data_IF_553450055230
#
_entry.id   IF_553450055230
#
_cell.length_a   1.000
_cell.length_b   1.000
_cell.length_c   1.000
_cell.angle_alpha   90.00
_cell.angle_beta   90.00
_cell.angle_gamma   90.00
#
_symmetry.space_group_name_H-M   'P 1'
#
loop_
_entity.id
_entity.type
_entity.pdbx_description
1 polymer ?
#
# COMPACT_ATOMS: atom_id res chain seq x y z
N UNK A 1 33.17 -59.54 25.73
CA UNK A 1 32.95 -58.16 26.63
C UNK A 1 31.30 -57.47 26.69
N UNK A 2 31.84 -56.80 28.16
CA UNK A 2 30.47 -56.45 28.71
C UNK A 2 28.73 -55.96 27.86
N UNK A 3 28.17 -55.50 27.91
CA UNK A 3 26.77 -54.93 28.27
C UNK A 3 26.44 -54.29 29.72
N UNK A 4 26.24 -52.90 29.37
CA UNK A 4 26.72 -52.01 30.77
C UNK A 4 25.52 -51.11 30.47
N UNK A 5 24.09 -51.36 30.89
CA UNK A 5 22.71 -51.00 30.99
C UNK A 5 23.04 -49.47 32.11
N UNK A 6 22.80 -48.40 31.50
CA UNK A 6 22.16 -47.11 32.77
C UNK A 6 21.18 -46.71 32.57
N UNK A 7 20.48 -47.01 34.03
CA UNK A 7 19.44 -46.10 34.13
C UNK A 7 19.44 -44.79 34.87
N UNK A 8 18.87 -44.11 34.22
CA UNK A 8 18.74 -42.91 34.68
C UNK A 8 18.13 -42.52 35.51
N UNK A 9 18.26 -42.10 36.59
CA UNK A 9 17.39 -41.40 37.62
C UNK A 9 16.96 -40.23 37.69
N UNK A 10 15.92 -39.67 37.83
CA UNK A 10 15.27 -38.41 37.72
C UNK A 10 15.49 -37.93 39.43
N UNK A 11 16.43 -36.39 39.18
CA UNK A 11 16.16 -35.89 40.72
C UNK A 11 15.34 -35.12 40.85
N UNK A 12 14.74 -34.97 42.42
CA UNK A 12 13.59 -34.47 42.66
C UNK A 12 13.75 -32.85 42.81
N UNK A 13 12.34 -32.15 42.28
CA UNK A 13 12.51 -30.75 42.82
C UNK A 13 12.41 -30.44 44.40
N UNK A 14 13.18 -29.40 44.45
CA UNK A 14 12.84 -28.39 45.77
C UNK A 14 11.57 -27.83 45.80
N UNK A 15 10.71 -27.73 46.84
CA UNK A 15 9.36 -27.39 47.45
C UNK A 15 9.89 -25.96 47.86
N UNK A 16 8.96 -24.59 47.39
CA UNK A 16 9.64 -23.54 47.81
C UNK A 16 8.30 -23.17 48.86
N UNK A 17 8.59 -22.06 49.81
CA UNK A 17 8.15 -22.06 51.01
C UNK A 17 6.68 -20.88 50.79
N UNK A 18 5.98 -21.16 51.18
CA UNK A 18 4.84 -19.91 50.98
C UNK A 18 4.72 -19.20 51.99
N UNK A 19 5.24 -18.01 51.77
CA UNK A 19 4.97 -16.70 52.39
C UNK A 19 3.76 -16.21 52.64
N UNK A 20 2.76 -15.86 53.79
CA UNK A 20 1.30 -15.69 53.81
C UNK A 20 1.76 -14.24 54.25
N UNK A 21 1.56 -13.50 53.63
CA UNK A 21 1.36 -11.44 53.95
C UNK A 21 0.23 -12.22 54.56
N UNK A 22 -0.49 -11.56 55.87
CA UNK A 22 -1.44 -11.12 56.18
C UNK A 22 -1.99 -9.22 55.45
N UNK A 23 -3.03 -9.09 54.61
CA UNK A 23 -3.08 -7.60 54.56
C UNK A 23 -4.35 -7.97 55.77
N UNK A 24 -4.61 -6.55 56.39
CA UNK A 24 -5.55 -6.25 57.21
C UNK A 24 -6.53 -5.14 55.87
N UNK A 25 -7.80 -5.29 55.70
CA UNK A 25 -8.71 -4.77 55.02
C UNK A 25 -8.59 -3.02 56.06
N UNK A 26 -8.79 -2.10 55.43
CA UNK A 26 -9.14 -0.85 56.22
C UNK A 26 -11.13 -0.93 56.03
N UNK A 27 -11.70 -0.23 56.80
CA UNK A 27 -12.96 -0.17 56.73
C UNK A 27 -13.73 1.01 56.38
N UNK A 28 -15.04 0.85 55.91
CA UNK A 28 -16.09 2.35 55.45
C UNK A 28 -16.25 3.22 55.95
N UNK A 29 -16.05 4.35 56.09
CA UNK A 29 -16.71 5.31 56.67
C UNK A 29 -18.07 5.29 55.84
N UNK A 30 -19.06 5.12 57.16
CA UNK A 30 -20.59 5.43 56.93
C UNK A 30 -21.00 6.96 56.89
N UNK A 31 -22.17 7.20 56.06
CA UNK A 31 -22.72 8.81 55.46
C UNK A 31 -23.28 9.13 57.36
N UNK A 32 -24.08 9.95 57.47
CA UNK A 32 -24.93 11.25 57.45
C UNK A 32 -25.93 11.91 56.48
N UNK A 33 -27.02 11.40 56.60
CA UNK A 33 -27.54 12.56 55.82
C UNK A 33 -28.42 13.72 56.37
N UNK A 34 -27.69 15.20 56.12
CA UNK A 34 -28.59 16.29 56.58
C UNK A 34 -29.54 17.17 55.49
N UNK A 35 -30.41 17.21 55.22
CA UNK A 35 -30.90 18.42 54.54
C UNK A 35 -30.97 19.62 54.97
N UNK A 36 -30.36 20.39 53.89
CA UNK A 36 -30.86 22.04 53.75
C UNK A 36 -31.17 22.51 52.63
N UNK A 37 -32.17 23.01 51.87
CA UNK A 37 -32.35 24.37 50.90
C UNK A 37 -31.87 24.26 49.54
N UNK A 38 -33.06 24.26 49.14
CA UNK A 38 -32.81 24.73 47.33
C UNK A 38 -33.08 26.06 47.62
N UNK A 39 -31.58 26.95 46.76
CA UNK A 39 -31.88 28.05 46.27
C UNK A 39 -31.44 27.82 44.89
N UNK A 40 -32.41 27.71 43.89
CA UNK A 40 -32.88 28.05 42.65
C UNK A 40 -31.82 29.33 42.48
N UNK A 41 -30.40 28.90 42.04
CA UNK A 41 -29.77 29.88 41.22
C UNK A 41 -30.04 29.80 39.88
N UNK A 42 -30.91 30.57 39.19
CA UNK A 42 -30.80 30.28 38.00
C UNK A 42 -29.77 30.93 37.29
N UNK A 43 -29.06 29.75 36.55
CA UNK A 43 -28.03 29.22 35.96
C UNK A 43 -28.24 30.29 34.55
N UNK A 44 -28.04 31.52 34.40
CA UNK A 44 -27.88 32.00 33.05
C UNK A 44 -27.26 31.39 31.87
N UNK A 45 -27.91 30.70 30.82
CA UNK A 45 -27.35 29.77 30.05
C UNK A 45 -26.17 30.60 28.97
N UNK A 46 -24.71 30.15 29.35
CA UNK A 46 -23.66 30.81 28.95
C UNK A 46 -23.60 30.40 27.78
N UNK A 47 -23.46 31.32 26.85
CA UNK A 47 -23.74 30.79 25.47
C UNK A 47 -22.01 30.01 25.00
N UNK A 48 -22.10 28.97 25.34
CA UNK A 48 -20.64 28.46 24.77
C UNK A 48 -20.40 28.63 23.42
N UNK A 49 -19.78 29.55 22.90
CA UNK A 49 -19.01 29.81 21.71
C UNK A 49 -18.47 28.77 21.41
N UNK A 50 -18.58 27.97 20.39
CA UNK A 50 -18.00 26.26 19.82
C UNK A 50 -17.09 27.09 18.78
N UNK A 51 -15.69 26.86 19.29
CA UNK A 51 -14.45 26.94 17.99
C UNK A 51 -14.54 26.12 17.18
N UNK A 52 -14.85 26.89 15.97
CA UNK A 52 -14.73 25.28 14.84
C UNK A 52 -13.22 25.84 14.38
N UNK A 53 -12.22 24.48 14.10
CA UNK A 53 -11.08 24.27 13.63
C UNK A 53 -11.23 23.47 12.38
N UNK A 54 -10.05 24.15 11.06
CA UNK A 54 -10.28 22.79 10.20
C UNK A 54 -8.32 23.05 9.78
N UNK A 55 -8.18 21.83 10.23
CA UNK A 55 -6.93 21.46 9.48
C UNK A 55 -6.39 20.15 8.79
N UNK A 56 -5.44 20.05 7.75
CA UNK A 56 -4.84 18.78 7.52
C UNK A 56 -4.75 17.85 8.49
N UNK A 57 -4.95 16.57 9.08
CA UNK A 57 -4.21 15.63 10.43
C UNK A 57 -3.17 15.21 10.05
N UNK A 58 -2.18 16.29 10.98
CA UNK A 58 -1.15 16.12 11.72
C UNK A 58 -0.05 14.56 11.66
N UNK A 59 -1.37 13.88 12.12
CA UNK A 59 -0.79 12.43 12.13
C UNK A 59 -2.44 11.19 12.22
N UNK A 60 -2.12 10.23 12.20
CA UNK A 60 -3.67 9.25 12.09
C UNK A 60 -3.82 8.83 13.40
N UNK A 61 -3.53 9.41 14.63
CA UNK A 61 -3.48 9.25 15.58
C UNK A 61 -4.82 9.61 16.83
N UNK A 62 -5.87 10.76 15.76
CA UNK A 62 -7.01 10.74 15.54
C UNK A 62 -8.28 10.10 15.66
N UNK A 63 -9.58 9.99 15.90
CA UNK A 63 -10.32 9.12 15.71
C UNK A 63 -11.67 10.41 15.68
N UNK A 64 -12.71 10.14 14.50
CA UNK A 64 -13.45 10.77 14.33
C UNK A 64 -14.65 10.57 15.38
N UNK A 65 -15.36 11.79 16.04
CA UNK A 65 -16.28 11.39 16.81
C UNK A 65 -17.71 11.07 16.37
N UNK A 66 -18.24 10.90 15.25
CA UNK A 66 -19.29 10.32 15.28
C UNK A 66 -19.39 9.04 14.79
N UNK A 67 -18.37 8.72 13.44
CA UNK A 67 -18.18 7.02 13.14
C UNK A 67 -17.16 6.51 14.05
N UNK A 68 -16.32 6.80 14.67
CA UNK A 68 -15.10 6.09 15.25
C UNK A 68 -13.85 5.53 14.46
N UNK A 69 -14.26 5.88 13.38
CA UNK A 69 -13.20 5.73 12.41
C UNK A 69 -11.89 6.48 12.89
N UNK A 70 -10.58 5.40 12.28
CA UNK A 70 -8.80 6.90 12.63
C UNK A 70 -9.60 7.71 11.73
N UNK A 71 -8.69 8.98 11.84
CA UNK A 71 -8.98 9.53 10.52
C UNK A 71 -7.14 10.02 10.46
N UNK A 72 -7.05 9.48 9.30
CA UNK A 72 -5.45 9.14 8.79
C UNK A 72 -4.95 10.81 8.28
N UNK A 73 -3.58 10.28 8.44
CA UNK A 73 -3.04 11.72 8.19
C UNK A 73 -3.01 12.29 6.75
N UNK A 74 -2.40 13.51 6.88
CA UNK A 74 -3.22 14.40 5.58
C UNK A 74 -4.33 14.33 5.12
N UNK A 75 -5.33 13.77 5.80
CA UNK A 75 -7.34 13.89 5.18
C UNK A 75 -7.52 15.24 6.35
N UNK A 76 -8.08 15.94 5.55
CA UNK A 76 -8.97 17.00 6.34
C UNK A 76 -9.76 17.18 6.87
N UNK A 77 -10.12 17.37 8.39
CA UNK A 77 -10.60 17.24 9.86
C UNK A 77 -11.07 18.73 10.22
N UNK A 78 -12.27 18.81 10.75
CA UNK A 78 -12.99 19.35 11.32
C UNK A 78 -12.87 19.18 12.75
N UNK A 79 -12.87 20.45 13.65
CA UNK A 79 -12.28 20.12 15.22
C UNK A 79 -13.41 21.25 15.93
N UNK A 80 -14.52 20.28 17.12
CA UNK A 80 -15.07 21.31 17.69
C UNK A 80 -14.67 21.86 18.77
N UNK A 81 -13.90 22.67 19.31
CA UNK A 81 -13.03 22.89 20.51
C UNK A 81 -13.73 23.60 21.87
N UNK A 82 -14.09 22.51 23.02
CA UNK A 82 -14.65 23.00 24.06
C UNK A 82 -13.84 23.52 25.09
N UNK A 83 -13.59 24.45 25.80
CA UNK A 83 -13.11 23.93 27.68
C UNK A 83 -14.05 23.15 28.05
N UNK A 84 -13.09 22.58 28.87
CA UNK A 84 -13.05 21.79 30.05
C UNK A 84 -13.27 22.22 31.26
N UNK A 85 -13.70 21.99 32.63
CA UNK A 85 -14.31 22.50 33.41
C UNK A 85 -12.97 23.11 34.55
N UNK A 86 -11.54 22.60 33.88
CA UNK A 86 -10.38 23.21 34.51
C UNK A 86 -9.91 24.65 33.38
N UNK A 87 -10.15 24.42 32.38
CA UNK A 87 -9.77 25.54 31.46
C UNK A 87 -8.86 25.28 30.11
N UNK A 88 -8.70 24.15 30.01
CA UNK A 88 -8.36 23.21 28.73
C UNK A 88 -8.72 23.12 27.54
N UNK A 89 -8.60 23.37 26.54
CA UNK A 89 -9.02 23.43 25.28
C UNK A 89 -9.00 21.80 25.06
N UNK A 90 -10.23 21.47 24.64
CA UNK A 90 -10.39 20.02 23.90
C UNK A 90 -11.01 20.13 23.00
N UNK A 91 -10.78 19.26 21.86
CA UNK A 91 -10.41 19.26 20.39
C UNK A 91 -11.54 17.97 20.27
N UNK A 92 -12.93 17.83 19.79
CA UNK A 92 -13.50 16.57 19.00
C UNK A 92 -13.64 16.62 17.53
N UNK A 93 -12.53 15.72 16.97
CA UNK A 93 -12.29 15.33 15.73
C UNK A 93 -13.21 14.97 14.69
N UNK A 94 -13.69 15.17 13.70
CA UNK A 94 -14.60 14.44 12.76
C UNK A 94 -14.21 14.75 10.91
N UNK A 95 -14.20 13.93 10.55
CA UNK A 95 -14.13 13.22 9.22
C UNK A 95 -14.89 15.28 8.73
N UNK A 96 -14.49 15.48 7.13
CA UNK A 96 -15.37 16.66 6.89
C UNK A 96 -16.89 16.11 6.50
N UNK A 97 -16.93 15.18 5.83
CA UNK A 97 -18.45 14.00 5.67
C UNK A 97 -19.21 13.79 7.08
N UNK A 98 -18.56 14.12 8.14
CA UNK A 98 -19.07 13.61 9.40
C UNK A 98 -19.47 14.60 10.86
N UNK A 99 -19.02 15.78 9.32
CA UNK A 99 -19.27 17.49 10.83
C UNK A 99 -20.71 17.58 10.33
N UNK A 100 -21.54 17.69 11.43
CA UNK A 100 -22.65 18.27 11.38
C UNK A 100 -23.17 19.46 12.01
N UNK A 101 -22.38 20.05 12.89
CA UNK A 101 -22.64 21.17 13.54
C UNK A 101 -22.69 22.45 12.39
N UNK A 102 -23.77 23.15 12.83
CA UNK A 102 -23.87 24.51 11.68
C UNK A 102 -22.73 25.75 11.53
N UNK A 103 -22.34 26.06 10.36
CA UNK A 103 -21.04 26.63 10.36
C UNK A 103 -22.03 27.89 10.08
N UNK A 104 -22.05 29.13 11.24
CA UNK A 104 -23.02 30.43 11.26
C UNK A 104 -22.00 31.61 10.18
N UNK A 105 -20.30 31.02 10.12
CA UNK A 105 -19.68 31.77 9.26
C UNK A 105 -18.57 30.96 9.34
N UNK A 106 -17.82 31.52 8.13
CA UNK A 106 -16.50 30.40 7.62
C UNK A 106 -15.30 31.51 7.90
N UNK A 107 -15.60 32.50 8.31
CA UNK A 107 -14.49 33.67 9.00
C UNK A 107 -14.55 32.81 10.45
N UNK A 108 -15.31 32.19 10.90
CA UNK A 108 -15.00 31.42 12.27
C UNK A 108 -14.29 30.41 12.17
N UNK A 109 -14.12 29.56 11.33
CA UNK A 109 -13.25 28.61 10.89
C UNK A 109 -11.76 28.67 11.26
N UNK A 110 -11.07 28.40 12.29
CA UNK A 110 -9.35 28.63 12.35
C UNK A 110 -8.76 27.95 11.56
N UNK A 111 -8.16 28.46 10.59
CA UNK A 111 -7.10 27.74 9.82
C UNK A 111 -7.39 26.97 8.64
N UNK A 112 -8.83 27.80 7.84
CA UNK A 112 -9.72 27.66 6.78
C UNK A 112 -8.56 28.37 5.39
N UNK A 113 -7.66 29.45 5.97
CA UNK A 113 -7.03 30.09 4.74
C UNK A 113 -5.62 28.99 4.59
N UNK A 114 -5.02 28.05 5.22
CA UNK A 114 -4.34 27.27 5.32
C UNK A 114 -4.36 25.84 4.18
N UNK A 115 -5.81 25.32 3.86
CA UNK A 115 -6.52 24.58 3.34
C UNK A 115 -6.25 24.61 1.90
N UNK A 116 -6.03 23.75 1.07
CA UNK A 116 -6.25 23.65 -0.47
C UNK A 116 -7.17 24.09 -1.03
N UNK A 117 -7.30 24.43 -1.93
CA UNK A 117 -8.45 25.72 -2.87
C UNK A 117 -9.85 24.73 -3.13
N UNK A 118 -9.15 23.25 -3.13
CA UNK A 118 -10.31 22.51 -3.67
C UNK A 118 -11.11 22.10 -1.87
N UNK A 119 -10.47 21.43 -0.83
CA UNK A 119 -10.72 21.92 0.13
C UNK A 119 -11.56 22.48 1.11
N UNK A 120 -11.33 24.38 0.58
CA UNK A 120 -11.61 25.08 1.05
C UNK A 120 -13.24 25.30 0.42
N UNK A 121 -12.99 24.88 -1.03
CA UNK A 121 -14.70 24.76 -1.29
C UNK A 121 -15.47 23.94 -1.44
N UNK A 122 -14.91 22.93 -0.96
CA UNK A 122 -16.05 21.89 -0.04
C UNK A 122 -16.01 22.11 1.56
N UNK A 123 -15.67 23.07 1.92
CA UNK A 123 -16.11 23.56 3.17
C UNK A 123 -17.29 24.49 2.94
N UNK A 124 -17.14 25.32 1.71
CA UNK A 124 -17.99 26.27 1.73
C UNK A 124 -19.37 25.58 1.41
N UNK A 125 -19.11 24.45 0.50
CA UNK A 125 -20.65 23.61 0.22
C UNK A 125 -21.02 22.88 1.53
N UNK A 126 -20.72 22.42 2.23
CA UNK A 126 -20.74 22.17 3.60
C UNK A 126 -21.48 23.15 4.30
N UNK A 127 -20.81 24.38 5.21
CA UNK A 127 -21.64 25.60 4.60
C UNK A 127 -23.29 25.93 4.82
N UNK A 128 -23.26 25.86 3.47
CA UNK A 128 -24.50 26.26 2.48
C UNK A 128 -25.38 24.86 2.60
N UNK A 129 -25.52 23.61 3.11
CA UNK A 129 -26.25 22.92 2.90
C UNK A 129 -26.34 21.96 2.16
N UNK A 130 -25.73 21.90 1.04
CA UNK A 130 -26.25 21.36 -0.30
C UNK A 130 -25.86 19.93 -0.17
N UNK A 131 -26.01 18.88 0.34
CA UNK A 131 -25.78 17.61 -0.08
C UNK A 131 -27.07 16.61 0.80
N UNK A 132 -27.59 16.22 -0.51
CA UNK A 132 -28.64 14.97 -0.23
C UNK A 132 -28.40 13.54 0.06
N UNK A 133 -28.52 12.76 1.03
CA UNK A 133 -28.45 11.61 0.99
C UNK A 133 -28.89 10.60 0.54
N UNK A 134 -28.50 9.18 0.04
CA UNK A 134 -29.15 8.33 -0.28
C UNK A 134 -29.72 7.11 0.42
N UNK A 135 -30.64 6.42 0.86
CA UNK A 135 -31.35 6.07 1.18
C UNK A 135 -31.25 4.14 1.48
N UNK A 136 -31.04 3.48 2.18
CA UNK A 136 -30.85 2.13 2.04
C UNK A 136 -32.51 1.47 1.33
N UNK A 137 -32.31 0.44 0.49
CA UNK A 137 -32.92 -0.76 0.48
C UNK A 137 -31.88 -2.19 0.72
N UNK A 138 -32.16 -2.80 1.19
CA UNK A 138 -30.72 -4.43 1.64
C UNK A 138 -31.55 -5.55 0.97
N UNK A 139 -30.45 -6.24 0.44
CA UNK A 139 -29.81 -6.64 1.30
C UNK A 139 -29.08 -7.89 0.72
N UNK A 140 -27.37 -8.44 1.75
CA UNK A 140 -27.06 -9.37 1.69
C UNK A 140 -25.40 -9.37 0.96
N UNK A 141 -24.90 -8.86 1.84
CA UNK A 141 -22.75 -9.46 2.01
C UNK A 141 -22.12 -8.92 1.15
N UNK A 142 -21.61 -7.80 1.71
CA UNK A 142 -20.02 -8.00 1.60
C UNK A 142 -19.21 -7.47 0.38
N UNK A 143 -19.14 -6.08 0.82
CA UNK A 143 -17.69 -5.21 0.61
C UNK A 143 -16.51 -5.18 0.13
N UNK A 144 -16.51 -4.48 -0.80
CA UNK A 144 -14.97 -4.32 -1.31
C UNK A 144 -14.73 -2.48 -1.64
N UNK A 145 -13.91 -2.48 -0.60
CA UNK A 145 -13.40 -0.80 -0.82
C UNK A 145 -12.53 -0.84 -1.67
N UNK A 146 -12.99 0.42 -2.76
CA UNK A 146 -11.77 1.00 -3.44
C UNK A 146 -11.22 2.01 -3.09
N UNK A 147 -9.82 2.60 -2.92
CA UNK A 147 -9.85 4.14 -2.51
C UNK A 147 -8.91 4.37 -3.93
N UNK A 148 -9.25 5.26 -4.75
CA UNK A 148 -9.08 5.88 -6.02
C UNK A 148 -7.90 7.37 -5.55
N UNK A 149 -6.78 7.29 -6.08
CA UNK A 149 -6.11 8.60 -6.41
C UNK A 149 -6.44 8.90 -7.50
N UNK A 150 -6.92 10.32 -7.43
CA UNK A 150 -6.87 11.09 -8.84
C UNK A 150 -5.26 12.11 -8.78
N UNK A 151 -4.77 12.32 -9.68
CA UNK A 151 -4.22 13.64 -9.77
C UNK A 151 -3.84 14.27 -11.21
N UNK A 152 -4.83 15.38 -11.38
CA UNK A 152 -4.96 16.02 -12.54
C UNK A 152 -3.83 17.15 -12.71
N UNK A 153 -2.95 16.87 -13.82
CA UNK A 153 -2.20 18.53 -14.30
C UNK A 153 -3.15 19.10 -15.40
N UNK A 154 -2.82 20.03 -15.52
CA UNK A 154 -3.96 21.29 -16.71
C UNK A 154 -2.65 22.05 -16.95
N UNK A 155 -2.82 21.77 -18.50
CA UNK A 155 -1.88 22.47 -19.69
C UNK A 155 -2.25 23.71 -19.76
N UNK A 156 -1.18 24.74 -20.12
CA UNK A 156 -1.84 26.04 -20.68
C UNK A 156 -0.56 26.20 -21.47
N UNK A 157 -0.99 26.55 -22.97
CA UNK A 157 -0.89 26.35 -24.28
C UNK A 157 0.15 28.29 -24.43
N UNK A 158 1.54 28.41 -24.79
CA UNK A 158 1.14 29.32 -26.09
C UNK A 158 2.09 29.25 -27.60
N UNK A 159 1.71 29.23 -28.38
CA UNK A 159 2.43 29.00 -29.65
C UNK A 159 3.47 29.99 -30.13
N UNK A 160 4.51 29.09 -30.67
CA UNK A 160 5.16 29.61 -31.69
C UNK A 160 6.28 28.73 -32.58
N UNK A 161 5.73 28.49 -33.76
CA UNK A 161 7.04 27.95 -34.79
C UNK A 161 8.23 28.32 -35.37
N UNK A 162 8.77 27.16 -35.23
CA UNK A 162 9.90 27.13 -36.43
C UNK A 162 11.38 25.93 -35.30
N UNK A 163 11.05 24.58 -36.19
CA UNK A 163 12.21 23.97 -37.53
C UNK A 163 13.51 23.67 -36.68
N UNK A 164 13.23 22.13 -37.28
CA UNK A 164 14.49 21.49 -37.11
C UNK A 164 15.43 21.46 -36.32
N UNK A 165 15.82 20.24 -35.44
CA UNK A 165 16.93 19.30 -35.17
C UNK A 165 16.94 18.62 -34.15
N UNK A 166 16.90 16.97 -34.26
CA UNK A 166 17.49 15.91 -33.26
C UNK A 166 18.21 17.24 -31.83
N UNK A 167 18.57 16.45 -30.85
CA UNK A 167 19.10 15.19 -30.44
C UNK A 167 18.94 14.40 -29.54
N UNK A 168 19.35 13.42 -29.37
CA UNK A 168 19.58 12.06 -28.01
C UNK A 168 20.31 13.03 -27.09
N UNK A 169 19.36 12.48 -25.84
CA UNK A 169 20.58 11.66 -24.69
C UNK A 169 19.60 10.65 -24.17
N UNK A 170 19.33 9.22 -24.03
CA UNK A 170 18.60 9.06 -23.03
C UNK A 170 19.59 8.93 -21.47
N UNK A 171 19.06 9.68 -20.88
CA UNK A 171 20.25 9.46 -19.56
C UNK A 171 19.94 8.40 -18.92
N UNK A 172 21.10 7.39 -19.53
CA UNK A 172 20.80 5.81 -18.99
C UNK A 172 21.34 5.90 -17.36
N UNK A 173 20.70 5.31 -16.21
CA UNK A 173 21.04 5.07 -14.98
C UNK A 173 22.02 4.23 -15.03
N UNK A 174 23.31 4.54 -15.24
CA UNK A 174 24.31 3.59 -14.92
C UNK A 174 23.85 2.78 -13.21
N UNK A 175 22.72 2.03 -13.31
CA UNK A 175 22.82 1.16 -11.96
C UNK A 175 24.27 -0.11 -11.87
N UNK A 176 25.21 0.50 -11.17
CA UNK A 176 26.43 -0.42 -11.01
C UNK A 176 25.77 -1.94 -10.19
N UNK A 177 25.38 -3.07 -11.10
CA UNK A 177 24.82 -4.24 -10.55
C UNK A 177 26.39 -4.91 -10.31
N UNK A 178 26.54 -5.37 -8.54
CA UNK A 178 27.30 -6.11 -9.21
C UNK A 178 27.17 -7.07 -7.88
N UNK A 179 28.12 -8.79 -8.48
CA UNK A 179 27.23 -9.92 -8.13
C UNK A 179 28.16 -9.85 -6.32
N UNK A 180 29.02 -8.66 -5.76
CA UNK A 180 28.81 -9.06 -4.38
C UNK A 180 27.80 -7.84 -3.69
N UNK A 181 26.87 -7.27 -4.46
CA UNK A 181 26.07 -6.90 -3.65
C UNK A 181 24.40 -7.29 -3.43
N UNK A 182 24.24 -8.57 -4.22
CA UNK A 182 23.35 -9.64 -3.93
C UNK A 182 23.37 -10.27 -3.09
N UNK A 183 21.79 -10.38 -2.52
CA UNK A 183 21.96 -10.98 -0.62
C UNK A 183 20.78 -11.72 -0.92
N UNK A 184 20.94 -12.92 0.22
CA UNK A 184 20.06 -14.05 0.30
C UNK A 184 19.07 -13.76 1.16
N UNK A 185 18.78 -12.60 1.70
CA UNK A 185 18.00 -11.65 2.47
C UNK A 185 17.52 -10.54 2.05
N UNK A 186 15.86 -10.35 2.14
CA UNK A 186 15.93 -8.87 1.67
C UNK A 186 15.46 -8.00 3.10
N UNK A 187 16.38 -7.53 3.24
CA UNK A 187 16.60 -6.53 4.70
C UNK A 187 16.79 -7.37 6.18
N UNK A 188 15.74 -7.87 6.87
CA UNK A 188 15.71 -8.76 7.71
C UNK A 188 14.74 -10.02 7.52
N UNK A 189 13.85 -9.97 6.00
CA UNK A 189 13.61 -10.84 5.72
C UNK A 189 14.09 -11.80 4.74
N UNK A 190 14.53 -13.39 5.51
CA UNK A 190 15.22 -14.38 4.77
C UNK A 190 14.44 -14.39 3.31
N UNK A 191 14.86 -15.10 2.79
CA UNK A 191 14.80 -15.61 0.86
C UNK A 191 14.82 -17.13 0.80
N UNK A 192 14.40 -17.92 -0.43
CA UNK A 192 14.36 -18.84 -0.27
C UNK A 192 15.54 -19.06 -1.73
N UNK A 193 16.24 -20.11 -1.58
CA UNK A 193 17.50 -20.59 -2.15
C UNK A 193 17.92 -19.84 -3.49
N UNK A 194 16.96 -19.51 -4.08
CA UNK A 194 16.83 -19.33 -5.50
C UNK A 194 16.14 -18.02 -5.69
N UNK A 195 15.73 -17.23 -4.86
CA UNK A 195 15.52 -15.60 -4.74
C UNK A 195 16.78 -14.83 -3.86
N UNK A 196 16.66 -13.66 -4.76
CA UNK A 196 18.08 -12.83 -4.19
C UNK A 196 17.39 -11.23 -4.39
N UNK A 197 18.10 -10.60 -3.15
CA UNK A 197 17.89 -9.05 -3.13
C UNK A 197 19.07 -8.21 -3.84
N UNK A 198 18.49 -7.23 -4.84
CA UNK A 198 19.23 -6.18 -4.82
C UNK A 198 18.86 -5.25 -4.44
N UNK A 199 19.72 -3.93 -3.51
CA UNK A 199 18.76 -2.74 -3.48
C UNK A 199 17.61 -2.71 -3.19
N UNK A 200 16.26 -2.86 -3.60
CA UNK A 200 14.96 -2.34 -3.19
C UNK A 200 14.17 -3.85 -4.43
N UNK A 201 14.82 -4.11 -4.75
CA UNK A 201 14.32 -5.01 -6.14
C UNK A 201 14.40 -6.65 -5.01
N UNK A 202 13.92 -7.63 -5.14
CA UNK A 202 13.97 -9.26 -5.14
C UNK A 202 13.99 -9.94 -6.49
N UNK A 203 14.83 -10.51 -6.84
CA UNK A 203 14.39 -11.25 -8.27
C UNK A 203 14.35 -12.99 -8.32
N UNK A 204 14.23 -13.69 -8.70
CA UNK A 204 14.61 -15.44 -8.99
C UNK A 204 15.60 -15.58 -9.90
N UNK A 205 16.44 -16.01 -9.08
CA UNK A 205 17.76 -16.92 -10.73
C UNK A 205 17.35 -17.31 -11.37
N UNK A 206 17.96 -17.16 -12.34
CA UNK A 206 17.97 -18.13 -13.99
C UNK A 206 17.85 -19.27 -13.28
N UNK A 207 16.84 -19.98 -13.92
CA UNK A 207 16.64 -21.76 -13.93
C UNK A 207 16.75 -22.32 -15.01
N UNK A 208 17.45 -23.40 -14.97
CA UNK A 208 18.27 -24.23 -16.15
C UNK A 208 17.26 -24.01 -17.63
N UNK A 209 16.12 -24.11 -17.79
CA UNK A 209 15.49 -24.21 -18.96
C UNK A 209 15.21 -22.67 -19.58
N UNK A 210 15.55 -21.62 -18.39
CA UNK A 210 15.29 -19.96 -18.95
C UNK A 210 15.82 -19.74 -19.59
N UNK A 211 15.68 -19.63 -21.36
CA UNK A 211 16.40 -19.03 -21.91
C UNK A 211 16.82 -17.31 -22.57
N UNK A 212 17.85 -16.58 -22.55
CA UNK A 212 17.71 -15.35 -23.11
C UNK A 212 17.33 -15.08 -24.80
N UNK A 213 16.57 -14.26 -24.84
CA UNK A 213 16.20 -14.07 -25.73
C UNK A 213 16.09 -12.83 -26.44
N UNK A 214 16.54 -11.77 -27.92
CA UNK A 214 15.68 -10.73 -28.25
C UNK A 214 14.07 -10.62 -27.91
N UNK A 215 13.59 -11.49 -28.09
CA UNK A 215 12.12 -11.12 -27.99
C UNK A 215 11.63 -11.49 -26.38
N UNK A 216 11.18 -10.28 -25.95
CA UNK A 216 10.76 -10.17 -24.76
C UNK A 216 8.79 -10.19 -24.48
N UNK A 217 8.50 -11.13 -23.65
CA UNK A 217 7.50 -11.17 -23.48
C UNK A 217 6.95 -10.57 -21.90
N UNK A 218 6.72 -9.29 -21.74
CA UNK A 218 6.85 -9.05 -20.15
C UNK A 218 5.36 -8.91 -19.29
N UNK A 219 5.41 -9.06 -18.22
CA UNK A 219 4.27 -9.21 -17.94
C UNK A 219 4.15 -8.59 -16.54
N UNK A 220 3.11 -7.46 -15.88
CA UNK A 220 2.43 -7.58 -14.61
C UNK A 220 2.04 -8.66 -13.40
N UNK A 221 2.21 -8.91 -12.31
CA UNK A 221 1.53 -10.47 -11.59
C UNK A 221 0.30 -10.12 -10.84
N UNK A 222 -0.24 -9.29 -10.05
CA UNK A 222 -1.30 -8.87 -9.43
C UNK A 222 -2.63 -7.98 -10.56
N UNK A 223 -3.79 -8.53 -10.77
CA UNK A 223 -4.45 -8.41 -11.61
C UNK A 223 -4.23 -8.28 -13.60
N UNK A 224 -2.85 -9.03 -13.68
CA UNK A 224 -2.67 -9.33 -14.45
C UNK A 224 -2.36 -10.83 -15.29
N UNK A 225 -1.32 -11.70 -14.69
CA UNK A 225 -1.62 -13.20 -14.83
C UNK A 225 -2.55 -13.66 -13.55
N UNK A 226 -2.55 -13.12 -12.41
CA UNK A 226 -3.39 -13.50 -11.11
C UNK A 226 -3.79 -12.98 -10.63
N UNK A 227 -4.75 -13.63 -10.16
CA UNK A 227 -6.30 -12.83 -9.57
C UNK A 227 -5.42 -13.11 -8.00
N UNK A 228 -5.12 -11.93 -7.35
CA UNK A 228 -4.56 -12.15 -6.15
C UNK A 228 -6.04 -11.79 -5.05
N UNK A 229 -6.45 -12.47 -3.83
CA UNK A 229 -7.41 -11.99 -3.25
C UNK A 229 -6.74 -10.68 -2.09
N UNK A 230 -7.04 -9.69 -2.15
CA UNK A 230 -7.28 -9.10 -0.87
C UNK A 230 -7.89 -9.32 0.25
N UNK A 231 -8.33 -9.95 0.46
CA UNK A 231 -9.21 -10.51 1.72
C UNK A 231 -8.27 -11.75 2.82
N UNK A 232 -7.74 -12.48 1.77
CA UNK A 232 -7.00 -13.69 2.41
C UNK A 232 -5.33 -13.26 2.08
N UNK A 233 -4.45 -13.67 3.18
CA UNK A 233 -3.01 -13.96 2.61
C UNK A 233 -2.44 -14.82 2.95
N UNK A 234 -1.61 -15.39 1.98
CA UNK A 234 -0.92 -16.60 1.72
C UNK A 234 -0.31 -16.95 0.69
N UNK A 235 0.42 -17.74 0.38
CA UNK A 235 0.94 -18.17 -0.88
C UNK A 235 -0.10 -18.91 -1.97
N UNK A 236 -0.70 -19.03 -1.36
CA UNK A 236 -2.10 -20.00 -1.89
C UNK A 236 -3.13 -19.28 -2.21
N UNK A 237 -3.13 -17.66 -1.84
CA UNK A 237 -4.18 -16.55 -1.89
C UNK A 237 -4.96 -16.07 -3.42
N UNK A 238 -4.60 -16.95 -4.15
CA UNK A 238 -4.78 -16.31 -6.00
C UNK A 238 -5.08 -17.34 -6.55
N UNK A 239 -5.52 -16.93 -7.88
CA UNK A 239 -6.37 -18.17 -8.55
C UNK A 239 -5.65 -17.45 -10.24
N UNK A 240 -5.55 -18.08 -11.32
CA UNK A 240 -5.50 -17.47 -12.88
C UNK A 240 -6.47 -16.52 -12.84
N UNK A 241 -5.76 -15.27 -13.29
CA UNK A 241 -6.49 -13.95 -14.04
C UNK A 241 -7.50 -14.64 -15.16
N UNK A 242 -7.02 -15.53 -16.07
CA UNK A 242 -7.88 -15.99 -17.26
C UNK A 242 -7.59 -17.16 -17.38
N UNK A 243 -7.94 -18.48 -17.61
CA UNK A 243 -7.95 -19.50 -18.28
C UNK A 243 -6.74 -19.90 -18.81
N UNK A 244 -6.91 -19.20 -19.94
CA UNK A 244 -6.08 -19.06 -21.21
C UNK A 244 -4.49 -19.18 -20.94
N UNK A 245 -4.10 -18.41 -19.93
CA UNK A 245 -2.86 -18.09 -19.54
C UNK A 245 -1.55 -19.17 -19.68
N UNK A 246 -2.18 -20.34 -18.89
CA UNK A 246 -1.07 -21.07 -19.22
C UNK A 246 -0.89 -22.04 -20.57
N UNK A 247 -2.07 -21.56 -21.40
CA UNK A 247 -1.49 -22.14 -22.82
C UNK A 247 -0.91 -20.54 -23.72
N UNK A 248 -1.45 -19.99 -23.55
CA UNK A 248 -0.54 -18.17 -24.36
C UNK A 248 0.10 -18.52 -23.50
N UNK A 249 0.97 -18.53 -22.48
CA UNK A 249 2.31 -18.38 -21.88
C UNK A 249 3.15 -19.61 -22.52
N UNK A 250 2.85 -20.96 -22.84
CA UNK A 250 3.64 -21.79 -22.81
C UNK A 250 4.14 -21.43 -24.70
N UNK A 251 2.90 -20.99 -25.93
CA UNK A 251 3.08 -20.50 -27.18
C UNK A 251 4.18 -19.88 -27.42
N UNK A 252 4.15 -18.78 -26.08
CA UNK A 252 5.14 -17.57 -26.65
C UNK A 252 6.54 -18.44 -26.34
N UNK A 253 6.79 -19.04 -24.90
CA UNK A 253 8.16 -19.36 -24.90
C UNK A 253 8.38 -20.50 -25.87
N UNK A 254 7.67 -21.68 -26.72
CA UNK A 254 7.95 -21.98 -27.55
C UNK A 254 8.13 -21.25 -28.94
N UNK A 255 7.54 -20.08 -28.94
CA UNK A 255 7.72 -18.86 -30.26
C UNK A 255 9.47 -18.46 -29.58
N UNK A 256 10.41 -18.86 -28.34
CA UNK A 256 12.08 -18.45 -28.66
C UNK A 256 11.32 -16.78 -27.78
N UNK A 257 10.24 -16.54 -27.01
CA UNK A 257 10.25 -15.32 -26.37
C UNK A 257 10.72 -15.54 -24.83
N UNK A 258 11.49 -15.20 -24.22
CA UNK A 258 11.68 -14.69 -23.07
C UNK A 258 10.55 -13.94 -22.17
N UNK A 259 9.93 -14.87 -21.29
CA UNK A 259 9.29 -14.31 -20.25
C UNK A 259 9.17 -13.44 -18.96
N UNK A 260 8.76 -12.45 -18.56
CA UNK A 260 9.66 -12.13 -17.66
C UNK A 260 8.51 -11.53 -17.03
N UNK A 261 8.32 -11.18 -15.39
CA UNK A 261 7.94 -11.04 -14.67
C UNK A 261 8.01 -9.33 -14.21
N UNK A 262 7.48 -8.34 -14.05
CA UNK A 262 7.68 -6.99 -13.32
C UNK A 262 6.80 -6.85 -12.69
N UNK A 263 6.50 -6.78 -10.81
CA UNK A 263 5.67 -6.52 -10.05
C UNK A 263 6.00 -6.06 -9.47
N UNK A 264 5.05 -4.54 -8.50
CA UNK A 264 5.41 -3.93 -7.61
C UNK A 264 4.54 -4.57 -6.52
N UNK A 265 5.65 -4.53 -5.14
CA UNK A 265 4.75 -5.03 -3.92
C UNK A 265 5.47 -4.22 -2.75
N UNK A 266 4.89 -3.02 -2.51
CA UNK A 266 5.43 -1.91 -1.33
C UNK A 266 5.13 -2.81 -0.02
N UNK A 267 4.42 -3.61 -0.09
CA UNK A 267 3.69 -4.39 1.44
C UNK A 267 5.03 -4.83 1.99
N UNK A 268 5.92 -5.08 1.20
CA UNK A 268 7.11 -5.67 1.89
C UNK A 268 8.02 -4.85 2.39
N UNK A 269 8.24 -3.44 2.24
CA UNK A 269 8.63 -2.07 2.53
C UNK A 269 7.95 -1.66 4.04
N UNK A 270 6.78 -1.56 3.53
CA UNK A 270 5.41 -1.33 4.55
C UNK A 270 5.84 -1.64 5.70
N UNK A 271 5.63 -3.09 5.90
CA UNK A 271 5.27 -4.03 6.68
C UNK A 271 6.31 -4.38 7.27
N UNK A 272 6.71 -3.65 7.92
CA UNK A 272 8.10 -4.09 9.07
C UNK A 272 8.19 -5.28 10.13
N UNK A 273 7.31 -5.35 10.44
CA UNK A 273 6.96 -6.04 11.40
C UNK A 273 6.76 -7.68 11.13
N UNK A 274 6.14 -7.46 10.00
CA UNK A 274 5.41 -8.75 8.95
C UNK A 274 6.07 -9.09 7.85
N UNK A 275 7.28 -8.31 7.34
CA UNK A 275 8.07 -8.27 5.84
C UNK A 275 8.40 -9.79 5.82
N UNK A 276 8.65 -10.44 6.46
CA UNK A 276 8.93 -11.92 6.31
C UNK A 276 7.79 -12.57 5.63
N UNK A 277 6.55 -12.54 6.44
CA UNK A 277 4.76 -13.13 5.81
C UNK A 277 4.84 -12.06 3.99
N UNK A 278 5.24 -10.69 4.48
CA UNK A 278 5.20 -10.16 3.16
C UNK A 278 5.56 -10.80 2.17
N UNK A 279 7.02 -11.07 2.14
CA UNK A 279 7.64 -11.80 1.16
C UNK A 279 7.69 -13.63 0.93
N UNK A 280 6.90 -14.02 2.42
CA UNK A 280 6.70 -15.15 1.67
C UNK A 280 4.95 -15.50 0.98
N UNK A 281 3.94 -14.55 1.08
CA UNK A 281 3.15 -14.32 0.44
C UNK A 281 3.38 -14.45 -1.27
N UNK A 282 4.07 -13.35 -1.54
CA UNK A 282 4.55 -12.52 -2.46
C UNK A 282 5.40 -13.87 -3.38
N UNK A 283 6.19 -14.43 -2.72
CA UNK A 283 7.25 -15.51 -3.66
C UNK A 283 6.29 -16.91 -3.48
N UNK A 284 5.90 -17.29 -3.01
CA UNK A 284 4.99 -18.51 -2.44
C UNK A 284 3.69 -18.07 -3.97
N UNK A 285 3.07 -16.96 -4.18
CA UNK A 285 2.19 -16.62 -5.28
C UNK A 285 2.79 -17.01 -6.45
N UNK A 286 3.87 -16.68 -6.22
CA UNK A 286 4.85 -16.42 -8.32
C UNK A 286 5.44 -18.14 -8.33
N UNK A 287 6.08 -18.12 -7.26
CA UNK A 287 6.45 -19.96 -7.53
C UNK A 287 4.71 -20.73 -7.59
N UNK A 288 4.17 -20.45 -6.68
CA UNK A 288 3.15 -21.64 -7.74
C UNK A 288 2.56 -21.24 -8.54
N UNK A 289 2.50 -20.05 -9.01
CA UNK A 289 1.94 -19.67 -10.38
C UNK A 289 2.66 -20.32 -11.38
N UNK A 290 3.84 -20.38 -11.80
CA UNK A 290 5.11 -20.93 -12.47
C UNK A 290 4.87 -22.28 -12.47
N UNK A 291 5.08 -22.97 -11.06
CA UNK A 291 4.89 -24.57 -11.73
C UNK A 291 3.85 -24.79 -11.84
N UNK A 292 2.43 -23.91 -12.19
CA UNK A 292 1.31 -24.20 -12.65
C UNK A 292 1.00 -24.28 -14.26
N UNK A 293 2.02 -23.25 -14.43
CA UNK A 293 1.77 -22.83 -16.06
C UNK A 293 2.89 -23.99 -16.82
N UNK A 294 4.04 -24.30 -15.76
CA UNK A 294 4.50 -24.82 -16.03
C UNK A 294 6.07 -24.75 -17.62
N UNK A 295 5.78 -23.02 -17.04
CA UNK A 295 7.17 -22.09 -18.13
C UNK A 295 8.42 -21.42 -17.41
N UNK A 296 9.22 -21.70 -17.99
CA UNK A 296 10.74 -21.38 -17.41
C UNK A 296 10.36 -19.35 -17.36
N UNK A 297 10.65 -18.74 -16.49
CA UNK A 297 10.08 -17.13 -16.25
C UNK A 297 11.13 -16.63 -15.19
N UNK A 298 11.59 -15.22 -15.59
CA UNK A 298 13.04 -13.99 -14.96
C UNK A 298 11.52 -13.22 -14.21
N UNK A 299 11.87 -13.31 -12.80
CA UNK A 299 10.92 -12.34 -11.85
C UNK A 299 11.72 -11.53 -11.37
N UNK A 300 10.96 -10.45 -11.13
CA UNK A 300 11.78 -8.94 -10.66
C UNK A 300 10.39 -8.05 -9.65
N UNK A 301 10.84 -7.90 -8.34
CA UNK A 301 9.68 -7.77 -7.25
C UNK A 301 10.47 -6.38 -6.64
N UNK A 302 10.00 -5.27 -7.57
CA UNK A 302 10.08 -4.07 -6.52
C UNK A 302 9.62 -3.61 -5.42
N UNK A 303 10.59 -3.80 -4.36
CA UNK A 303 9.95 -3.79 -2.99
C UNK A 303 9.67 -2.36 -2.44
N UNK A 304 10.64 -1.45 -3.31
CA UNK A 304 11.17 -0.15 -2.43
C UNK A 304 9.36 0.82 -2.45
N UNK A 305 9.72 1.86 -1.89
CA UNK A 305 8.11 2.95 -1.54
C UNK A 305 8.84 4.20 -2.33
N UNK A 306 8.11 4.57 -3.23
CA UNK A 306 8.15 6.29 -3.84
C UNK A 306 7.24 6.54 -2.79
N UNK A 307 7.93 7.83 -1.78
CA UNK A 307 6.48 8.91 -1.32
C UNK A 307 7.22 9.75 -0.73
N UNK A 308 6.15 10.84 -1.34
CA UNK A 308 6.10 12.28 -0.96
C UNK A 308 6.53 12.72 0.85
N UNK A 309 7.27 12.89 0.37
CA UNK A 309 8.84 13.36 1.87
C UNK A 309 9.96 13.48 1.78
N UNK A 310 10.67 13.96 0.29
CA UNK A 310 11.81 14.12 0.01
C UNK A 310 12.51 13.42 0.07
N UNK A 311 12.21 11.80 -0.01
CA UNK A 311 12.93 11.07 -0.37
C UNK A 311 12.56 10.11 -1.86
N UNK A 312 13.95 9.79 -2.29
CA UNK A 312 14.32 9.62 -4.15
C UNK A 312 13.30 8.92 -4.27
N UNK A 313 12.48 8.72 -5.61
CA UNK A 313 11.27 8.09 -6.44
C UNK A 313 12.72 6.23 -6.14
N UNK A 314 12.02 5.76 -5.94
CA UNK A 314 12.78 4.00 -6.11
C UNK A 314 12.84 3.90 -7.49
N UNK A 315 13.98 3.98 -7.88
CA UNK A 315 14.27 3.76 -10.13
C UNK A 315 13.90 2.54 -10.25
N UNK A 316 13.38 1.27 -9.14
CA UNK A 316 13.06 0.06 -9.90
C UNK A 316 11.31 -0.11 -9.98
N UNK A 317 10.91 0.65 -8.95
CA UNK A 317 9.25 0.57 -9.04
C UNK A 317 8.55 1.32 -10.16
N UNK A 318 7.75 0.54 -10.80
CA UNK A 318 6.80 0.87 -12.18
C UNK A 318 5.84 2.23 -11.41
N UNK A 319 6.38 3.68 -12.13
CA UNK A 319 6.47 3.41 -13.65
C UNK A 319 7.71 3.67 -14.34
N UNK A 320 8.92 3.56 -13.23
CA UNK A 320 10.22 3.59 -13.34
C UNK A 320 10.95 2.50 -14.46
N UNK A 321 12.01 2.33 -15.31
CA UNK A 321 12.17 1.36 -15.98
C UNK A 321 13.05 0.40 -15.54
N UNK A 322 13.71 0.60 -14.14
CA UNK A 322 15.12 0.16 -13.69
C UNK A 322 15.14 -1.45 -13.34
N UNK A 323 13.94 -1.99 -13.32
CA UNK A 323 13.52 -3.65 -13.11
C UNK A 323 13.98 -4.06 -14.71
N UNK A 324 13.49 -2.99 -15.46
CA UNK A 324 13.94 -3.48 -17.01
C UNK A 324 15.15 -3.42 -17.63
N UNK A 325 15.94 -1.82 -16.97
CA UNK A 325 17.41 -2.09 -17.43
C UNK A 325 18.60 -3.08 -16.74
N UNK A 326 17.75 -3.70 -15.54
CA UNK A 326 18.70 -4.72 -14.86
C UNK A 326 18.28 -6.23 -15.71
N UNK A 327 17.20 -6.13 -16.07
CA UNK A 327 16.81 -7.66 -17.05
C UNK A 327 17.50 -7.31 -18.29
N UNK A 328 17.65 -6.58 -18.67
CA UNK A 328 18.64 -6.28 -19.89
C UNK A 328 20.09 -6.13 -19.84
N UNK A 329 20.29 -5.48 -19.18
CA UNK A 329 22.19 -5.29 -19.23
C UNK A 329 22.35 -6.44 -18.63
N UNK A 330 21.76 -7.21 -17.35
CA UNK A 330 22.36 -8.50 -16.42
C UNK A 330 22.23 -9.80 -17.08
N UNK A 331 20.63 -10.08 -16.68
CA UNK A 331 20.02 -10.90 -17.27
C UNK A 331 19.68 -11.88 -18.49
N UNK A 332 20.34 -11.02 -19.83
CA UNK A 332 20.04 -10.91 -20.74
C UNK A 332 21.14 -11.51 -21.66
N UNK A 333 22.39 -12.02 -20.77
CA UNK A 333 23.38 -12.04 -22.12
C UNK A 333 23.96 -11.25 -22.77
N UNK A 334 23.63 -10.31 -22.94
CA UNK A 334 23.70 -9.02 -23.93
C UNK A 334 23.45 -8.93 -25.39
N UNK A 335 22.12 -9.99 -25.12
CA UNK A 335 21.63 -10.03 -26.52
C UNK A 335 20.85 -8.91 -26.55
N UNK A 336 20.92 -8.32 -27.82
CA UNK A 336 19.74 -6.47 -27.97
C UNK A 336 18.54 -7.02 -28.02
N UNK A 337 17.52 -6.42 -27.26
CA UNK A 337 16.45 -6.70 -27.37
C UNK A 337 15.60 -6.10 -28.90
N UNK A 338 15.09 -6.58 -29.74
CA UNK A 338 13.55 -6.36 -30.68
C UNK A 338 12.63 -5.80 -29.95
N UNK A 339 12.61 -4.39 -29.94
CA UNK A 339 11.66 -3.68 -29.58
C UNK A 339 9.87 -3.60 -29.82
N UNK A 340 10.17 -4.25 -31.64
CA UNK A 340 8.97 -4.38 -31.85
C UNK A 340 8.52 -5.56 -31.90
N UNK A 341 9.21 -6.69 -31.57
CA UNK A 341 8.96 -8.01 -31.22
C UNK A 341 8.84 -8.22 -29.64
N UNK A 342 8.58 -7.49 -29.08
CA UNK A 342 8.51 -7.29 -27.30
C UNK A 342 7.58 -6.67 -26.97
N UNK A 343 6.85 -7.02 -25.74
CA UNK A 343 5.51 -5.91 -25.11
C UNK A 343 5.62 -6.34 -23.51
N UNK A 344 4.82 -5.60 -23.09
CA UNK A 344 4.38 -5.56 -22.18
C UNK A 344 3.07 -5.89 -21.59
N UNK A 345 2.59 -6.68 -20.98
CA UNK A 345 1.29 -6.99 -20.45
C UNK A 345 0.90 -6.59 -18.93
N UNK A 346 0.05 -5.74 -18.55
CA UNK A 346 -0.38 -5.28 -17.49
C UNK A 346 -1.71 -4.61 -17.29
N UNK A 347 -2.73 -4.72 -15.87
CA UNK A 347 -3.67 -3.73 -15.47
C UNK A 347 -3.81 -2.31 -15.48
N UNK A 348 -3.08 -1.90 -14.94
CA UNK A 348 -2.77 -0.77 -14.80
C UNK A 348 -2.10 0.48 -15.52
N UNK A 349 -3.28 0.12 -16.46
CA UNK A 349 -3.58 1.17 -17.69
C UNK A 349 -4.15 2.51 -18.06
N UNK A 350 -4.37 3.10 -16.48
CA UNK A 350 -4.98 4.29 -16.41
C UNK A 350 -6.27 4.69 -16.72
N UNK A 351 -6.75 3.66 -16.85
CA UNK A 351 -8.24 3.45 -17.50
C UNK A 351 -8.93 4.12 -16.02
N UNK A 352 -10.50 4.66 -16.26
CA UNK A 352 -11.19 4.88 -15.29
C UNK A 352 -11.18 4.27 -13.89
N UNK A 353 -11.32 3.14 -14.16
CA UNK A 353 -11.23 2.11 -12.94
C UNK A 353 -10.04 1.29 -12.90
N UNK A 354 -8.75 1.23 -13.11
CA UNK A 354 -7.67 1.15 -12.76
C UNK A 354 -7.15 1.63 -11.63
N UNK A 355 -6.37 1.21 -10.53
CA UNK A 355 -5.73 1.84 -9.40
C UNK A 355 -4.31 2.19 -9.58
N UNK A 356 -3.72 2.39 -11.17
CA UNK A 356 -2.94 3.28 -11.25
C UNK A 356 -2.91 2.92 -12.84
N UNK A 357 -1.78 4.08 -13.27
CA UNK A 357 -1.25 3.97 -14.80
C UNK A 357 -0.11 3.61 -14.66
N UNK A 358 0.83 2.73 -13.72
CA UNK A 358 2.12 2.22 -13.66
C UNK A 358 2.36 1.38 -14.78
N UNK A 359 1.80 0.49 -15.23
CA UNK A 359 2.21 -0.45 -16.18
C UNK A 359 2.03 -0.01 -17.38
N UNK A 360 0.98 0.92 -18.10
CA UNK A 360 1.60 1.83 -19.24
C UNK A 360 2.36 2.86 -19.24
N UNK A 361 2.65 3.33 -18.66
CA UNK A 361 3.97 4.43 -17.98
C UNK A 361 5.19 3.79 -17.69
N UNK A 362 5.36 2.58 -17.44
CA UNK A 362 6.26 1.78 -17.74
C UNK A 362 6.78 1.09 -19.00
N UNK A 363 5.60 0.54 -19.83
CA UNK A 363 5.84 0.45 -20.98
C UNK A 363 6.61 1.40 -22.17
N UNK A 364 6.28 2.29 -22.02
CA UNK A 364 6.18 3.56 -22.49
C UNK A 364 7.54 4.10 -22.05
N UNK A 365 8.20 3.98 -20.95
CA UNK A 365 9.23 4.17 -20.38
C UNK A 365 10.27 3.63 -21.00
N UNK A 366 9.67 2.35 -21.26
CA UNK A 366 11.11 1.61 -21.79
C UNK A 366 10.90 1.77 -23.40
N UNK A 367 9.87 2.03 -23.91
CA UNK A 367 9.52 1.52 -25.39
C UNK A 367 8.68 0.35 -25.84
N UNK A 368 8.24 -0.15 -24.54
CA UNK A 368 7.21 -1.37 -25.18
C UNK A 368 5.69 -1.27 -26.38
N UNK A 369 5.40 -2.22 -27.03
CA UNK A 369 4.43 -2.60 -26.86
C UNK A 369 3.80 -2.83 -25.68
N UNK A 370 2.50 -1.97 -25.46
CA UNK A 370 1.06 -2.47 -24.49
C UNK A 370 0.18 -3.00 -24.59
N UNK A 371 -0.56 -4.16 -23.82
CA UNK A 371 -1.54 -4.60 -24.13
C UNK A 371 -2.32 -4.47 -22.58
N UNK A 372 -3.59 -4.55 -22.67
CA UNK A 372 -3.89 -4.92 -20.99
C UNK A 372 -4.46 -6.68 -21.40
N UNK A 373 -4.70 -7.14 -19.47
CA UNK A 373 -4.96 -8.57 -19.82
C UNK A 373 -6.49 -9.29 -20.69
N UNK A 374 -7.33 -8.28 -20.97
CA UNK A 374 -8.28 -8.64 -21.18
C UNK A 374 -8.30 -8.76 -22.86
N UNK A 375 -7.94 -7.84 -22.89
CA UNK A 375 -7.92 -8.05 -24.29
C UNK A 375 -6.47 -9.19 -25.08
N UNK A 376 -5.71 -9.54 -24.50
CA UNK A 376 -4.99 -10.07 -24.49
C UNK A 376 -4.98 -11.31 -24.39
N UNK A 377 -5.52 -12.21 -22.91
CA UNK A 377 -5.80 -13.29 -22.61
C UNK A 377 -7.01 -13.31 -22.98
N UNK A 378 -8.23 -12.96 -23.25
CA UNK A 378 -9.55 -13.55 -22.99
C UNK A 378 -10.13 -14.25 -24.22
N UNK A 379 -9.15 -14.11 -25.29
CA UNK A 379 -9.62 -14.88 -26.82
C UNK A 379 -8.98 -16.23 -26.10
#
# INVERSE_FOLDING_TARGET
MLKVSFILTIPNKPKIPHLFCHFSKPESPKSPNLFSHFSFHFWEKRNMSTKIVAEYAKSGRSSCKKCGKTITAQVLRLGLVTRDARGFDMTKWHHLNCFHEKIDSLDVIKGFDSLKGVDQEALKKLADGSIKSPKQLRGKDDEEEREQDEEIESEKSNTKKIKLSAPDEKAQLDVAFSVSDIKDKYKDAALEPKWKAFQTIIFLERDDGLHDSGKIAAFDFDGCLAKTSLKRVGADAWSLMYPSIPEKLQSLYEEGLKLVIFTNESNIDRWKNKRQVAVDSKIGRITNFINKVKVPMQVFIACGISNSGGKAVDPFRKPKPGMWHIMEKHFNSGIPIDMDQSFYVGDAAGRPNDHSDADIKFAQAVGLKFYVPEDYFRS
#
